data_IF_322116097280
#
_entry.id   IF_322116097280
#
_cell.length_a   1.000
_cell.length_b   1.000
_cell.length_c   1.000
_cell.angle_alpha   90.00
_cell.angle_beta   90.00
_cell.angle_gamma   90.00
#
_symmetry.space_group_name_H-M   'P 1'
#
loop_
_entity.id
_entity.type
_entity.pdbx_description
1 polymer ?
#
# COMPACT_ATOMS: atom_id res chain seq x y z
N UNK A 1 75.39 32.27 11.92
CA UNK A 1 73.79 31.79 12.01
C UNK A 1 73.08 32.18 12.25
N UNK A 2 71.68 32.44 11.26
CA UNK A 2 71.42 33.65 11.81
C UNK A 2 70.91 33.85 12.79
N UNK A 3 70.35 34.95 13.70
CA UNK A 3 69.65 34.87 14.37
C UNK A 3 67.54 35.39 14.40
N UNK A 4 66.65 35.20 15.08
CA UNK A 4 65.55 35.62 14.63
C UNK A 4 65.08 35.33 13.29
N UNK A 5 64.24 34.49 13.41
CA UNK A 5 63.31 33.86 12.62
C UNK A 5 61.92 34.85 12.41
N UNK A 6 61.20 36.27 11.57
CA UNK A 6 60.49 36.50 11.59
C UNK A 6 58.86 35.36 11.42
N UNK A 7 57.96 35.95 11.97
CA UNK A 7 56.61 35.51 11.74
C UNK A 7 56.23 35.27 10.55
N UNK A 8 55.94 34.36 9.48
CA UNK A 8 55.62 34.36 8.17
C UNK A 8 54.43 35.05 8.10
N UNK A 9 53.30 35.50 9.22
CA UNK A 9 51.97 36.37 8.85
C UNK A 9 51.74 37.43 8.86
N UNK A 10 52.33 38.01 10.30
CA UNK A 10 52.16 39.06 10.65
C UNK A 10 53.84 40.24 10.75
N UNK A 11 55.32 39.84 10.04
CA UNK A 11 56.61 40.20 10.06
C UNK A 11 57.02 40.32 11.27
N UNK A 12 56.26 40.31 12.80
CA UNK A 12 57.18 40.95 13.61
C UNK A 12 58.25 39.62 14.50
N UNK A 13 59.28 40.30 14.24
CA UNK A 13 60.35 39.57 15.74
C UNK A 13 59.89 39.40 16.58
N UNK A 14 59.24 38.23 17.16
CA UNK A 14 59.04 38.02 18.28
C UNK A 14 59.78 37.64 19.71
N UNK A 15 61.25 38.16 19.64
CA UNK A 15 61.57 38.80 20.90
C UNK A 15 62.96 39.26 20.77
N UNK A 16 62.48 40.34 21.60
CA UNK A 16 63.85 41.25 22.34
C UNK A 16 64.38 40.78 23.49
N UNK A 17 65.09 40.14 23.67
CA UNK A 17 65.66 40.37 25.22
C UNK A 17 65.56 41.58 25.66
N UNK A 18 64.85 42.01 27.11
CA UNK A 18 64.84 43.32 27.53
C UNK A 18 67.06 43.68 28.02
N UNK A 19 67.70 42.13 28.23
CA UNK A 19 68.47 42.40 27.95
C UNK A 19 69.87 41.18 27.19
N UNK A 20 70.58 42.13 26.35
CA UNK A 20 71.75 41.22 25.32
C UNK A 20 72.96 41.07 26.96
N UNK A 21 73.04 39.63 27.02
CA UNK A 21 74.29 39.51 28.38
C UNK A 21 75.20 38.89 27.40
N UNK A 22 76.28 39.60 26.82
CA UNK A 22 77.45 39.62 26.54
C UNK A 22 78.52 38.69 27.39
N UNK A 23 78.47 37.88 27.26
CA UNK A 23 79.32 36.47 28.32
C UNK A 23 80.61 37.07 28.69
N UNK A 24 81.44 38.24 27.64
CA UNK A 24 83.13 38.78 28.24
C UNK A 24 82.29 39.83 29.08
N UNK A 25 81.50 40.21 28.75
CA UNK A 25 80.90 41.94 29.78
C UNK A 25 80.68 41.47 31.21
N UNK A 26 80.43 40.21 31.29
CA UNK A 26 79.86 39.13 33.19
C UNK A 26 81.01 39.16 33.81
N UNK A 27 82.09 38.41 33.37
CA UNK A 27 83.97 38.11 34.02
C UNK A 27 84.45 39.23 34.16
N UNK A 28 84.07 40.62 33.60
CA UNK A 28 84.96 41.66 33.99
C UNK A 28 84.19 42.19 35.52
N UNK A 29 82.84 42.28 35.41
CA UNK A 29 82.15 42.66 36.55
C UNK A 29 81.76 41.77 37.46
N UNK A 30 82.15 40.79 38.00
CA UNK A 30 81.93 39.74 38.81
C UNK A 30 83.32 39.63 40.00
N UNK A 31 84.25 41.14 39.45
CA UNK A 31 85.25 41.05 39.87
C UNK A 31 85.42 42.44 41.59
N UNK A 32 84.16 42.59 41.60
CA UNK A 32 84.00 43.75 42.17
C UNK A 32 82.45 43.52 43.72
N UNK A 33 82.86 43.14 44.20
CA UNK A 33 82.05 43.03 45.92
C UNK A 33 80.64 43.85 45.77
N UNK A 34 80.49 44.90 44.99
CA UNK A 34 79.73 45.23 45.06
C UNK A 34 78.35 45.32 44.24
N UNK A 35 79.04 44.00 42.94
CA UNK A 35 78.15 43.81 41.98
C UNK A 35 76.86 42.87 42.04
N UNK A 36 76.95 42.51 43.44
CA UNK A 36 75.55 41.71 43.48
C UNK A 36 74.35 41.90 43.31
N UNK A 37 73.43 43.23 44.00
CA UNK A 37 72.82 43.28 43.92
C UNK A 37 72.13 43.39 42.37
N UNK A 38 73.16 44.09 41.47
CA UNK A 38 72.71 44.58 40.05
C UNK A 38 72.72 42.57 39.39
N UNK A 39 73.35 41.97 39.64
CA UNK A 39 73.02 40.82 39.09
C UNK A 39 71.77 39.57 39.70
N UNK A 40 71.72 40.09 41.17
CA UNK A 40 70.33 39.38 41.62
C UNK A 40 69.20 39.78 40.83
N UNK A 41 68.93 41.64 40.35
CA UNK A 41 67.58 42.05 39.53
C UNK A 41 68.06 41.35 38.36
N UNK A 42 69.42 41.62 37.51
CA UNK A 42 68.90 40.86 36.32
C UNK A 42 68.85 39.33 36.25
N UNK A 43 68.80 38.55 37.20
CA UNK A 43 68.68 37.29 37.20
C UNK A 43 67.04 37.52 37.46
N UNK A 44 66.35 38.22 38.47
CA UNK A 44 64.79 38.26 38.52
C UNK A 44 63.94 38.75 37.56
N UNK A 45 65.17 39.78 36.66
CA UNK A 45 63.83 39.95 35.18
C UNK A 45 64.03 39.14 33.91
N UNK A 46 64.75 38.01 34.20
CA UNK A 46 64.64 36.93 33.27
C UNK A 46 64.16 35.89 33.57
N UNK A 47 64.48 35.92 34.58
CA UNK A 47 63.05 34.56 35.23
C UNK A 47 61.30 35.20 34.85
N UNK A 48 61.27 36.33 35.15
CA UNK A 48 60.18 37.06 35.14
C UNK A 48 59.88 37.07 33.36
N UNK A 49 60.34 37.18 32.36
CA UNK A 49 60.84 37.36 31.22
C UNK A 49 60.45 35.20 30.86
N UNK A 50 61.16 34.50 31.40
CA UNK A 50 61.05 33.14 31.12
C UNK A 50 59.43 32.20 31.62
N UNK A 51 58.72 33.14 32.51
CA UNK A 51 57.28 32.92 32.76
C UNK A 51 56.43 33.56 32.30
N UNK A 52 56.90 34.42 31.96
CA UNK A 52 55.93 35.24 30.57
C UNK A 52 55.94 34.40 29.54
N UNK A 53 57.17 34.03 29.14
CA UNK A 53 57.28 33.05 27.82
C UNK A 53 56.55 31.89 28.16
N UNK A 54 56.61 31.10 29.34
CA UNK A 54 56.07 29.79 29.35
C UNK A 54 54.38 29.74 29.36
N UNK A 55 53.89 31.25 30.00
CA UNK A 55 52.32 31.56 30.28
C UNK A 55 51.80 31.72 28.69
N UNK A 56 52.86 31.81 28.24
CA UNK A 56 52.31 32.29 26.66
C UNK A 56 51.97 30.85 25.57
N UNK A 57 53.01 30.46 25.83
CA UNK A 57 53.46 29.23 25.27
C UNK A 57 51.83 28.39 25.54
N UNK A 58 51.52 28.13 27.26
CA UNK A 58 50.62 27.23 27.08
C UNK A 58 49.13 28.17 26.97
N UNK A 59 49.55 29.15 26.99
CA UNK A 59 48.10 30.13 26.41
C UNK A 59 47.36 29.98 25.00
N UNK A 60 48.75 29.63 23.85
CA UNK A 60 48.81 28.63 22.33
C UNK A 60 48.30 27.61 21.99
N UNK A 61 49.53 26.51 23.18
CA UNK A 61 48.93 25.23 23.14
C UNK A 61 47.26 24.95 23.45
N UNK A 62 46.85 25.67 24.25
CA UNK A 62 45.33 25.86 24.61
C UNK A 62 44.64 26.50 23.10
N UNK A 63 45.02 27.13 22.56
CA UNK A 63 44.51 27.55 21.14
C UNK A 63 44.03 26.48 20.49
N UNK A 64 45.82 26.38 20.38
CA UNK A 64 46.44 25.30 19.24
C UNK A 64 44.63 23.74 19.52
N UNK A 65 44.84 23.35 20.28
CA UNK A 65 43.58 22.40 21.14
C UNK A 65 42.06 22.41 20.71
N UNK A 66 42.02 24.07 21.35
CA UNK A 66 40.68 24.25 20.68
C UNK A 66 40.48 24.44 19.09
N UNK A 67 40.91 24.98 18.85
CA UNK A 67 41.44 25.05 17.33
C UNK A 67 41.49 23.56 16.24
N UNK A 68 42.13 22.81 16.98
CA UNK A 68 42.12 21.32 16.63
C UNK A 68 40.67 20.25 16.80
N UNK A 69 40.55 20.45 18.02
CA UNK A 69 39.11 20.37 18.40
C UNK A 69 37.73 20.56 17.81
N UNK A 70 37.95 21.69 17.12
CA UNK A 70 36.84 22.54 16.24
C UNK A 70 36.86 22.01 14.57
N UNK A 71 38.14 21.43 14.44
CA UNK A 71 39.05 21.27 12.75
C UNK A 71 38.14 19.57 13.03
N UNK A 72 38.13 19.12 14.21
CA UNK A 72 38.13 17.63 14.35
C UNK A 72 36.28 17.76 14.30
N UNK A 73 35.88 18.21 14.99
CA UNK A 73 34.20 18.12 14.41
C UNK A 73 33.64 18.38 13.37
N UNK A 74 34.30 19.77 12.67
CA UNK A 74 34.25 19.91 11.42
C UNK A 74 34.47 19.00 10.44
N UNK A 75 35.54 18.13 10.63
CA UNK A 75 35.73 17.08 9.84
C UNK A 75 34.98 16.14 9.87
N UNK A 76 34.23 15.72 10.70
CA UNK A 76 33.06 14.35 11.47
C UNK A 76 31.64 14.91 10.93
N UNK A 77 31.54 15.86 10.89
CA UNK A 77 30.28 16.52 10.36
C UNK A 77 30.44 16.21 8.60
N UNK A 78 31.35 16.76 8.17
CA UNK A 78 31.57 16.88 6.72
C UNK A 78 31.40 15.06 6.30
N UNK A 79 32.25 14.43 6.55
CA UNK A 79 32.49 12.99 6.78
C UNK A 79 30.81 12.40 6.77
N UNK A 80 30.01 13.09 7.89
CA UNK A 80 28.82 12.42 7.83
C UNK A 80 27.41 12.69 6.67
N UNK A 81 27.82 14.25 6.31
CA UNK A 81 27.16 14.80 5.60
C UNK A 81 27.35 14.10 3.96
N UNK A 82 28.61 13.60 4.10
CA UNK A 82 29.32 13.01 2.40
C UNK A 82 28.51 11.74 2.75
N UNK A 83 28.40 10.78 3.85
CA UNK A 83 27.62 9.67 3.86
C UNK A 83 26.30 9.32 3.22
N UNK A 84 25.61 10.42 3.83
CA UNK A 84 24.31 10.67 3.60
C UNK A 84 24.06 11.75 1.93
N UNK A 85 24.44 11.86 1.21
CA UNK A 85 25.17 12.13 0.13
C UNK A 85 25.47 11.02 -0.67
N UNK A 86 26.49 10.12 -0.06
CA UNK A 86 25.97 8.79 -0.91
C UNK A 86 25.39 8.24 -1.64
N UNK A 87 25.47 7.99 -3.18
CA UNK A 87 23.92 7.96 -3.67
C UNK A 87 23.01 6.79 -3.29
N UNK A 88 22.08 6.49 -2.20
CA UNK A 88 21.51 5.34 -2.31
C UNK A 88 21.23 4.65 -3.29
N UNK A 89 21.55 3.32 -3.36
CA UNK A 89 21.01 2.68 -4.77
C UNK A 89 19.93 2.79 -4.85
N UNK A 90 19.00 2.87 -4.53
CA UNK A 90 17.17 3.31 -4.53
C UNK A 90 16.88 4.48 -5.61
N UNK A 91 17.83 5.85 -5.31
CA UNK A 91 17.71 7.18 -5.82
C UNK A 91 18.44 6.48 -7.44
N UNK A 92 18.96 5.47 -7.71
CA UNK A 92 19.86 5.49 -9.18
C UNK A 92 18.45 4.72 -9.84
N UNK A 93 17.93 4.02 -8.99
CA UNK A 93 17.01 3.69 -9.89
C UNK A 93 16.14 3.81 -11.21
N UNK A 94 16.08 3.55 -12.55
CA UNK A 94 15.04 3.81 -13.31
C UNK A 94 13.78 4.20 -13.01
N UNK A 95 13.22 5.85 -13.41
CA UNK A 95 11.82 5.45 -13.15
C UNK A 95 10.49 4.38 -13.70
N UNK A 96 11.00 3.67 -14.73
CA UNK A 96 10.01 3.02 -14.77
C UNK A 96 9.95 1.48 -13.94
N UNK A 97 11.33 1.21 -13.63
CA UNK A 97 10.91 0.40 -12.41
C UNK A 97 10.86 0.62 -11.03
N UNK A 98 10.97 1.96 -10.38
CA UNK A 98 10.02 2.69 -9.23
C UNK A 98 8.64 2.67 -10.22
N UNK A 99 8.42 2.45 -10.79
CA UNK A 99 7.00 3.05 -11.39
C UNK A 99 6.28 1.26 -11.18
N UNK A 100 7.38 0.43 -11.70
CA UNK A 100 6.68 -1.07 -11.57
C UNK A 100 6.35 -1.59 -10.14
N UNK A 101 7.90 -1.44 -9.50
CA UNK A 101 7.56 -1.14 -7.97
C UNK A 101 6.14 -0.66 -7.53
N UNK A 102 5.87 0.39 -7.63
CA UNK A 102 4.58 1.04 -6.62
C UNK A 102 3.21 0.71 -7.56
N UNK A 103 3.28 -0.29 -8.61
CA UNK A 103 2.16 -0.97 -9.37
C UNK A 103 1.84 -2.19 -8.69
N UNK A 104 2.84 -2.83 -8.10
CA UNK A 104 3.32 -4.41 -7.89
C UNK A 104 2.93 -4.17 -5.91
N UNK A 105 3.21 -3.31 -5.37
CA UNK A 105 3.07 -2.63 -3.84
C UNK A 105 1.57 -2.14 -3.60
N UNK A 106 1.65 -1.38 -4.75
CA UNK A 106 -0.26 -0.81 -4.43
C UNK A 106 -1.26 -1.35 -4.93
N UNK A 107 -1.38 -2.71 -5.03
CA UNK A 107 -1.91 -3.51 -5.61
C UNK A 107 -2.97 -3.41 -4.99
N UNK A 108 -2.86 -3.16 -3.75
CA UNK A 108 -4.16 -2.83 -3.19
C UNK A 108 -3.74 -2.08 -1.59
N UNK A 109 -4.94 -0.98 -1.71
CA UNK A 109 -4.80 -0.11 -0.70
C UNK A 109 -6.14 0.25 0.16
N UNK A 110 -5.91 -0.84 1.86
CA UNK A 110 -6.70 -1.55 2.62
C UNK A 110 -6.84 0.12 3.60
N UNK A 111 -7.97 0.59 3.34
CA UNK A 111 -8.82 1.58 4.37
C UNK A 111 -9.79 1.19 5.15
N UNK A 112 -9.59 1.17 6.63
CA UNK A 112 -10.60 0.37 7.67
C UNK A 112 -11.22 1.75 8.28
N UNK A 113 -12.68 1.87 8.66
CA UNK A 113 -13.07 3.19 9.07
C UNK A 113 -13.07 3.06 10.29
N UNK A 114 -13.07 2.04 11.16
CA UNK A 114 -13.14 1.33 12.65
C UNK A 114 -12.46 0.40 12.47
N UNK A 115 -11.60 0.01 14.15
CA UNK A 115 -10.77 -0.84 14.42
C UNK A 115 -11.61 -1.56 15.06
N UNK A 116 -12.31 -1.79 15.94
CA UNK A 116 -13.78 -2.96 15.83
C UNK A 116 -14.10 -3.87 14.78
N UNK A 117 -13.68 -3.37 13.40
CA UNK A 117 -14.53 -3.96 12.63
C UNK A 117 -13.37 -5.15 11.71
N UNK A 118 -13.56 -5.71 12.81
CA UNK A 118 -12.27 -7.30 12.75
C UNK A 118 -13.08 -8.08 11.71
N UNK A 119 -14.20 -8.44 12.27
CA UNK A 119 -15.26 -9.52 11.12
C UNK A 119 -15.18 -8.60 9.66
N UNK A 120 -14.69 -8.93 8.55
CA UNK A 120 -14.20 -8.41 7.58
C UNK A 120 -14.16 -9.97 6.65
N UNK A 121 -14.75 -9.78 5.37
CA UNK A 121 -14.81 -10.73 4.52
C UNK A 121 -13.74 -10.52 3.49
N UNK A 122 -13.54 -9.60 3.49
CA UNK A 122 -12.01 -8.75 2.45
C UNK A 122 -10.83 -9.26 2.86
N UNK A 123 -10.71 -9.30 3.95
CA UNK A 123 -9.28 -9.61 4.93
C UNK A 123 -9.58 -9.72 6.33
N UNK A 124 -9.11 -10.56 6.98
CA UNK A 124 -9.20 -11.21 8.26
C UNK A 124 -8.41 -10.33 9.07
N UNK A 125 -7.56 -9.62 9.29
CA UNK A 125 -6.40 -9.32 9.83
C UNK A 125 -5.06 -8.47 9.35
N UNK A 126 -5.50 -7.65 8.78
CA UNK A 126 -4.00 -6.60 7.72
C UNK A 126 -3.47 -5.92 8.86
N UNK A 127 -2.38 -5.26 8.68
CA UNK A 127 -1.70 -4.52 9.27
C UNK A 127 -2.88 -2.82 9.61
N UNK A 128 -3.49 -2.67 10.47
CA UNK A 128 -3.97 -1.44 10.52
C UNK A 128 -3.26 -0.41 10.43
N UNK A 129 -3.65 0.93 9.77
CA UNK A 129 -2.65 2.00 9.50
C UNK A 129 -1.63 2.23 8.40
N UNK A 130 -0.96 3.29 7.91
CA UNK A 130 -0.36 3.83 7.04
C UNK A 130 0.07 2.69 5.61
N UNK A 131 0.38 1.27 6.54
CA UNK A 131 1.04 -0.06 5.96
C UNK A 131 0.28 -0.59 4.84
N UNK A 132 -0.80 -0.37 5.64
CA UNK A 132 -2.14 -1.09 4.61
C UNK A 132 -2.50 -0.05 3.39
N UNK A 133 -1.72 1.15 3.16
CA UNK A 133 -2.46 1.96 2.36
C UNK A 133 -0.91 2.43 1.20
N UNK A 134 -0.64 0.98 0.54
CA UNK A 134 1.35 1.37 0.54
C UNK A 134 1.22 2.67 -0.96
N UNK A 135 -0.15 3.11 -1.76
CA UNK A 135 0.24 4.27 -2.45
C UNK A 135 0.75 5.33 -1.58
N UNK A 136 -0.14 5.84 0.04
CA UNK A 136 0.62 6.91 0.65
C UNK A 136 1.65 6.41 1.18
N UNK A 137 1.98 5.05 1.44
CA UNK A 137 3.73 4.90 2.15
C UNK A 137 4.54 5.72 0.75
N UNK A 138 4.26 5.22 -0.10
CA UNK A 138 5.40 5.21 -1.08
C UNK A 138 5.23 6.64 -1.43
N UNK A 139 4.51 7.08 -1.74
CA UNK A 139 4.06 9.07 -1.78
C UNK A 139 4.84 9.93 -0.63
N UNK A 140 5.19 9.27 0.28
CA UNK A 140 5.60 9.89 1.73
C UNK A 140 7.13 9.89 2.19
N UNK A 141 8.14 9.02 0.92
CA UNK A 141 8.96 8.35 1.23
C UNK A 141 10.09 9.50 1.03
N UNK A 142 10.27 9.97 -0.26
CA UNK A 142 11.30 11.10 -0.49
C UNK A 142 10.32 11.76 -1.88
N UNK A 143 10.60 12.87 -2.38
CA UNK A 143 10.51 14.01 -3.50
C UNK A 143 10.08 13.16 -4.43
N UNK A 144 11.22 12.57 -5.06
CA UNK A 144 11.17 11.86 -6.19
C UNK A 144 10.23 10.98 -6.24
N UNK A 145 10.15 9.99 -4.68
CA UNK A 145 9.00 9.10 -5.17
C UNK A 145 7.27 9.70 -4.77
N UNK A 146 7.24 10.86 -4.28
CA UNK A 146 6.09 11.14 -4.14
C UNK A 146 5.51 11.95 -5.93
N UNK A 147 6.80 12.73 -6.48
CA UNK A 147 6.24 13.28 -7.56
C UNK A 147 5.86 12.01 -8.72
N UNK A 148 6.85 10.96 -7.95
CA UNK A 148 6.29 9.61 -9.46
C UNK A 148 5.02 9.47 -9.04
N UNK A 149 4.67 9.23 -7.77
CA UNK A 149 3.59 8.58 -7.32
C UNK A 149 2.26 9.29 -7.49
N UNK A 150 2.77 10.55 -7.53
CA UNK A 150 1.31 11.87 -8.04
C UNK A 150 1.12 11.85 -9.16
N UNK A 151 2.42 11.75 -10.40
CA UNK A 151 2.12 11.73 -12.10
C UNK A 151 1.66 9.74 -12.20
N UNK A 152 1.67 9.36 -11.37
CA UNK A 152 0.72 7.45 -11.63
C UNK A 152 -0.33 7.59 -11.08
N UNK A 153 -1.89 8.17 -11.57
CA UNK A 153 -2.98 7.76 -10.52
C UNK A 153 -3.20 6.12 -10.66
N UNK A 154 -3.02 5.41 -10.88
CA UNK A 154 -3.53 3.94 -11.11
C UNK A 154 -3.22 3.60 -9.74
N UNK A 155 -2.13 3.86 -9.39
CA UNK A 155 -2.03 3.28 -7.82
C UNK A 155 -2.51 3.68 -6.56
N UNK A 156 -3.26 4.68 -6.90
CA UNK A 156 -4.50 5.59 -6.02
C UNK A 156 -5.58 4.72 -6.57
N UNK A 157 -6.35 4.37 -7.43
CA UNK A 157 -7.50 3.92 -8.28
C UNK A 157 -7.68 2.56 -7.69
N UNK A 158 -7.23 1.65 -6.82
CA UNK A 158 -6.78 0.09 -6.35
C UNK A 158 -7.44 0.76 -5.00
N UNK A 159 -8.43 0.60 -4.62
CA UNK A 159 -9.36 0.85 -3.30
C UNK A 159 -9.96 -0.24 -2.59
N UNK A 160 -9.39 -0.55 -1.37
CA UNK A 160 -10.55 -1.55 -0.40
C UNK A 160 -10.95 -1.28 1.32
N UNK A 161 -12.42 -1.20 1.18
CA UNK A 161 -12.68 -0.13 2.45
C UNK A 161 -13.58 -1.23 3.17
N UNK A 162 -13.57 -0.99 4.44
CA UNK A 162 -14.34 -1.73 5.47
C UNK A 162 -14.99 -1.02 6.21
N UNK A 163 -16.07 -0.53 6.08
CA UNK A 163 -17.25 0.88 6.65
C UNK A 163 -17.95 0.47 7.53
N UNK A 164 -18.19 1.08 8.38
CA UNK A 164 -19.37 0.75 9.68
C UNK A 164 -20.72 1.57 9.32
N UNK A 165 -21.64 0.86 9.85
CA UNK A 165 -22.72 1.64 9.94
C UNK A 165 -23.56 2.62 10.90
N UNK A 166 -22.17 2.56 11.65
CA UNK A 166 -22.80 4.05 12.51
C UNK A 166 -22.34 4.83 12.83
N UNK A 167 -21.51 5.50 12.04
CA UNK A 167 -21.35 6.66 11.49
C UNK A 167 -19.91 6.57 11.04
N UNK A 168 -19.63 7.79 10.04
CA UNK A 168 -18.48 8.57 9.43
C UNK A 168 -17.50 8.79 9.95
N UNK A 169 -16.34 8.19 10.26
CA UNK A 169 -15.12 8.83 10.77
C UNK A 169 -14.57 9.97 9.86
N UNK A 170 -14.52 11.29 10.17
CA UNK A 170 -14.09 12.16 9.18
C UNK A 170 -12.16 12.18 8.38
N UNK A 171 -11.89 11.85 9.22
CA UNK A 171 -10.48 11.39 9.05
C UNK A 171 -9.93 10.38 8.00
N UNK A 172 -11.57 9.39 8.03
CA UNK A 172 -11.13 8.23 6.77
C UNK A 172 -11.85 8.77 5.32
N UNK A 173 -12.83 9.62 5.70
CA UNK A 173 -13.44 10.02 4.83
C UNK A 173 -12.77 11.17 3.91
N UNK A 174 -12.00 11.54 4.34
CA UNK A 174 -10.78 12.90 3.82
C UNK A 174 -9.81 12.30 3.16
N UNK A 175 -9.51 10.75 3.89
CA UNK A 175 -8.24 9.85 3.46
C UNK A 175 -9.18 9.09 1.61
N UNK A 176 -10.09 8.41 2.12
CA UNK A 176 -10.65 8.15 0.71
C UNK A 176 -10.85 9.13 -0.44
N UNK A 177 -11.29 10.30 -0.34
CA UNK A 177 -11.34 11.85 -0.89
C UNK A 177 -10.08 11.78 -1.30
N UNK A 178 -9.09 11.50 -1.05
CA UNK A 178 -7.55 12.05 -1.14
C UNK A 178 -7.05 11.02 -2.34
N UNK A 179 -7.83 9.73 -1.88
CA UNK A 179 -7.34 8.55 -2.85
C UNK A 179 -8.05 8.29 -4.47
N UNK A 180 -9.21 9.05 -4.34
CA UNK A 180 -10.44 9.60 -5.25
C UNK A 180 -9.58 10.51 -6.50
N UNK A 181 -9.42 11.66 -5.51
CA UNK A 181 -8.50 12.90 -6.26
C UNK A 181 -7.21 12.55 -6.47
N UNK A 182 -6.45 11.70 -6.14
CA UNK A 182 -5.30 11.11 -6.65
C UNK A 182 -5.35 10.42 -7.98
N UNK A 183 -6.28 9.60 -7.84
CA UNK A 183 -6.57 8.96 -8.98
C UNK A 183 -6.99 9.37 -10.16
N UNK A 184 -7.25 10.35 -10.23
CA UNK A 184 -7.73 11.19 -11.67
C UNK A 184 -8.52 10.87 -12.81
N UNK A 185 -8.77 10.54 -13.57
CA UNK A 185 -9.08 9.71 -14.88
C UNK A 185 -8.91 8.22 -14.79
N UNK A 186 -8.05 7.42 -14.20
CA UNK A 186 -7.57 6.08 -14.07
C UNK A 186 -8.71 5.04 -13.33
N UNK A 187 -9.31 4.13 -14.31
CA UNK A 187 -10.35 3.06 -13.56
C UNK A 187 -10.57 2.57 -12.12
N UNK A 188 -11.21 2.88 -11.44
CA UNK A 188 -11.33 2.18 -9.97
C UNK A 188 -11.62 1.02 -10.19
N UNK A 189 -10.54 0.53 -9.17
CA UNK A 189 -11.19 -0.99 -8.41
C UNK A 189 -11.43 -0.96 -7.53
N UNK A 190 -12.72 -1.45 -6.89
CA UNK A 190 -12.92 -1.06 -5.96
C UNK A 190 -13.67 -2.44 -5.09
N UNK A 191 -12.99 -2.53 -3.88
CA UNK A 191 -13.52 -3.81 -2.95
C UNK A 191 -13.95 -3.18 -1.18
N UNK A 192 -15.69 -2.96 -0.75
CA UNK A 192 -15.94 -2.56 0.00
C UNK A 192 -16.73 -3.75 0.57
N UNK A 193 -16.71 -3.42 1.81
CA UNK A 193 -16.92 -4.60 3.20
C UNK A 193 -18.32 -3.43 3.58
N UNK A 194 -19.49 -4.26 3.96
CA UNK A 194 -20.09 -3.52 4.73
C UNK A 194 -20.63 -4.56 6.04
N UNK A 195 -19.76 -4.78 7.00
CA UNK A 195 -20.01 -6.16 7.78
C UNK A 195 -21.49 -5.77 8.60
N UNK A 196 -21.65 -4.24 8.89
CA UNK A 196 -22.88 -4.28 9.73
C UNK A 196 -23.61 -4.08 8.96
N UNK A 197 -25.70 -3.65 8.96
CA UNK A 197 -26.33 -3.31 8.00
C UNK A 197 -26.52 -2.05 8.73
N UNK A 198 -26.25 -1.18 7.42
CA UNK A 198 -26.82 0.27 7.44
C UNK A 198 -29.04 0.08 7.79
N UNK A 199 -29.27 -0.19 8.47
CA UNK A 199 -30.71 0.32 9.16
C UNK A 199 -31.71 0.66 8.41
N UNK A 200 -32.29 0.42 7.43
CA UNK A 200 -33.47 1.05 6.88
C UNK A 200 -33.87 2.69 7.52
N UNK A 201 -33.69 3.02 8.59
CA UNK A 201 -34.42 3.97 9.56
C UNK A 201 -32.99 5.04 9.18
N UNK A 202 -31.74 4.85 8.88
CA UNK A 202 -30.96 5.93 8.79
C UNK A 202 -31.21 6.30 6.87
N UNK A 203 -31.61 7.30 6.96
CA UNK A 203 -32.21 8.33 5.64
C UNK A 203 -30.69 8.78 4.74
N UNK A 204 -29.80 8.75 5.54
CA UNK A 204 -28.60 9.22 4.78
C UNK A 204 -27.20 8.24 4.67
N UNK A 205 -27.18 8.06 3.26
CA UNK A 205 -26.51 7.17 2.88
C UNK A 205 -24.93 7.42 3.35
N UNK A 206 -24.30 6.19 3.29
CA UNK A 206 -22.91 6.73 3.50
C UNK A 206 -22.11 7.59 2.61
N UNK A 207 -20.88 8.95 3.58
CA UNK A 207 -20.55 9.53 2.70
C UNK A 207 -19.84 9.27 1.63
N UNK A 208 -19.09 8.19 2.39
CA UNK A 208 -17.83 7.26 1.35
C UNK A 208 -18.57 6.87 0.31
N UNK A 209 -19.92 5.54 0.48
CA UNK A 209 -20.54 5.53 -0.80
C UNK A 209 -20.64 6.19 -1.75
N UNK A 210 -21.72 7.45 -0.81
CA UNK A 210 -21.73 8.31 -2.02
C UNK A 210 -20.77 9.23 -2.86
N UNK A 211 -19.44 9.41 -2.01
CA UNK A 211 -18.58 10.17 -2.62
C UNK A 211 -18.29 8.85 -3.65
N UNK A 212 -18.00 7.41 -3.41
CA UNK A 212 -17.54 6.90 -4.57
C UNK A 212 -18.83 6.56 -5.55
N UNK A 213 -20.08 6.84 -5.72
CA UNK A 213 -20.99 7.06 -6.57
C UNK A 213 -20.69 7.73 -7.67
N UNK A 214 -20.44 9.08 -6.86
CA UNK A 214 -20.02 10.06 -7.76
C UNK A 214 -19.09 9.67 -9.29
N UNK A 215 -18.07 8.71 -8.87
CA UNK A 215 -17.70 8.45 -9.72
C UNK A 215 -17.68 7.29 -10.34
N UNK A 216 -18.89 6.86 -10.30
CA UNK A 216 -19.54 5.07 -11.41
C UNK A 216 -19.38 4.68 -12.52
N UNK A 217 -19.29 6.34 -13.13
CA UNK A 217 -18.62 6.09 -14.67
C UNK A 217 -17.57 5.33 -14.81
N UNK A 218 -16.46 5.35 -13.87
CA UNK A 218 -14.75 4.97 -13.78
C UNK A 218 -15.06 3.83 -13.12
N UNK A 219 -15.81 3.02 -12.74
CA UNK A 219 -15.94 1.90 -12.26
C UNK A 219 -15.40 0.47 -13.10
N UNK A 220 -14.33 -0.41 -12.80
CA UNK A 220 -13.85 -1.16 -13.72
C UNK A 220 -14.20 -2.82 -13.19
N UNK A 221 -13.99 -2.61 -11.36
CA UNK A 221 -14.07 -3.53 -10.77
C UNK A 221 -14.67 -3.54 -9.86
N UNK A 222 -16.12 -3.82 -8.89
CA UNK A 222 -16.31 -4.00 -7.83
C UNK A 222 -17.14 -4.83 -7.03
N UNK A 223 -16.55 -4.82 -6.29
CA UNK A 223 -17.03 -5.92 -4.95
C UNK A 223 -17.29 -5.41 -3.93
N UNK A 224 -19.01 -5.59 -3.57
CA UNK A 224 -19.46 -5.26 -2.65
C UNK A 224 -20.28 -6.39 -1.56
N UNK A 225 -19.44 -6.47 -0.27
CA UNK A 225 -19.50 -7.67 0.29
C UNK A 225 -19.99 -7.53 2.03
N UNK A 226 -20.50 -8.16 2.75
CA UNK A 226 -21.08 -7.85 4.34
C UNK A 226 -22.27 -7.95 4.17
N UNK A 227 -23.03 -7.23 5.20
CA UNK A 227 -24.18 -7.30 5.40
C UNK A 227 -25.38 -6.97 4.70
N UNK A 228 -24.70 -5.96 3.60
CA UNK A 228 -26.00 -5.21 2.68
C UNK A 228 -26.28 -5.12 1.46
N UNK A 229 -27.28 -5.01 1.09
CA UNK A 229 -27.51 -5.50 -0.45
C UNK A 229 -27.29 -3.98 -1.35
N UNK A 230 -26.74 -4.06 -2.08
CA UNK A 230 -26.31 -3.34 -3.41
C UNK A 230 -27.39 -2.36 -3.73
N UNK A 231 -27.49 -1.24 -3.92
CA UNK A 231 -28.11 -0.42 -4.11
C UNK A 231 -27.86 1.01 -5.23
N UNK A 232 -29.20 1.63 -5.97
CA UNK A 232 -28.50 2.69 -5.96
C UNK A 232 -28.53 4.36 -4.81
N UNK A 233 -29.34 4.32 -3.27
CA UNK A 233 -29.55 4.84 -3.24
C UNK A 233 -28.50 4.64 -1.89
N UNK A 234 -27.98 3.70 -1.50
CA UNK A 234 -26.88 3.49 -1.00
C UNK A 234 -25.71 4.45 -1.41
N UNK A 235 -25.29 4.04 -2.48
CA UNK A 235 -24.69 5.32 -3.68
C UNK A 235 -24.66 6.26 -3.36
N UNK A 236 -25.93 6.79 -3.85
CA UNK A 236 -26.63 7.81 -3.94
C UNK A 236 -26.22 7.96 -5.71
N UNK A 237 -26.40 7.25 -6.06
CA UNK A 237 -26.21 6.90 -8.22
C UNK A 237 -27.24 7.83 -8.12
N UNK A 238 -27.19 8.88 -9.34
CA UNK A 238 -28.28 10.15 -9.39
C UNK A 238 -29.06 9.34 -10.42
N UNK A 239 -30.56 9.47 -10.43
CA UNK A 239 -31.42 8.83 -11.27
C UNK A 239 -31.11 8.74 -12.76
N UNK A 240 -30.53 9.63 -13.11
CA UNK A 240 -29.70 9.73 -14.89
C UNK A 240 -29.33 9.36 -15.44
N UNK A 241 -27.94 8.79 -14.29
CA UNK A 241 -26.44 7.69 -14.56
C UNK A 241 -26.82 6.42 -14.49
N UNK A 242 -26.98 5.58 -15.93
CA UNK A 242 -27.61 4.27 -15.78
C UNK A 242 -26.74 3.30 -16.76
N UNK A 243 -25.64 4.60 -17.23
CA UNK A 243 -24.43 3.87 -17.69
C UNK A 243 -23.29 3.35 -17.10
N UNK A 244 -22.70 1.91 -17.05
CA UNK A 244 -21.47 1.37 -16.46
C UNK A 244 -20.52 1.21 -17.60
N UNK A 245 -20.24 2.32 -18.49
CA UNK A 245 -19.84 1.70 -19.75
C UNK A 245 -17.96 1.02 -19.53
N UNK A 246 -17.15 0.65 -18.61
CA UNK A 246 -16.06 0.31 -18.06
C UNK A 246 -15.74 -0.87 -17.19
N UNK A 247 -17.09 -1.22 -16.91
CA UNK A 247 -17.21 -2.22 -15.63
C UNK A 247 -17.49 -3.37 -16.09
N UNK A 248 -15.97 -3.93 -15.94
CA UNK A 248 -15.95 -5.95 -16.76
C UNK A 248 -16.12 -6.63 -15.36
N UNK A 249 -15.84 -6.36 -14.11
CA UNK A 249 -16.37 -7.41 -13.09
C UNK A 249 -16.99 -6.90 -11.69
N UNK A 250 -17.91 -7.54 -11.68
CA UNK A 250 -19.25 -7.41 -10.68
C UNK A 250 -18.75 -8.90 -9.46
N UNK A 251 -18.71 -8.12 -8.15
CA UNK A 251 -18.61 -9.20 -7.08
C UNK A 251 -19.69 -8.85 -6.14
N UNK A 252 -21.00 -9.19 -5.86
CA UNK A 252 -21.76 -9.30 -4.60
C UNK A 252 -22.10 -10.16 -3.94
N UNK A 253 -22.03 -10.09 -2.58
CA UNK A 253 -22.38 -11.11 -1.41
C UNK A 253 -23.99 -10.95 -1.89
N UNK A 254 -24.46 -9.78 -1.57
CA UNK A 254 -26.27 -10.22 -1.56
C UNK A 254 -26.50 -9.65 -2.22
N UNK A 255 -27.73 -10.53 -3.40
CA UNK A 255 -27.76 -9.66 -4.90
C UNK A 255 -29.96 -9.66 -4.88
N UNK A 256 -30.39 -8.70 -5.08
CA UNK A 256 -31.55 -8.72 -5.18
C UNK A 256 -31.32 -8.05 -6.86
N UNK A 257 -33.01 -8.55 -7.57
CA UNK A 257 -33.29 -7.95 -8.66
C UNK A 257 -32.79 -6.70 -9.07
N UNK A 258 -33.06 -5.84 -8.07
CA UNK A 258 -33.43 -4.76 -8.22
C UNK A 258 -31.60 -4.02 -7.93
N UNK A 259 -30.78 -5.15 -7.11
CA UNK A 259 -29.53 -4.70 -7.03
C UNK A 259 -28.90 -4.88 -8.93
N UNK A 260 -28.92 -6.07 -9.41
CA UNK A 260 -29.03 -5.74 -10.85
C UNK A 260 -29.47 -5.00 -11.72
N UNK A 261 -30.47 -4.95 -11.52
CA UNK A 261 -31.36 -3.84 -12.29
C UNK A 261 -30.15 -2.69 -12.55
N UNK A 262 -29.79 -2.08 -11.58
CA UNK A 262 -28.85 -0.90 -11.23
C UNK A 262 -27.77 -0.87 -12.74
N UNK A 263 -27.54 -2.06 -13.07
CA UNK A 263 -26.55 -2.64 -14.00
C UNK A 263 -26.37 -2.91 -15.20
N UNK A 264 -28.07 -2.63 -15.65
CA UNK A 264 -28.31 -3.09 -16.99
C UNK A 264 -28.00 -2.26 -18.38
N UNK A 265 -27.35 -1.02 -17.98
CA UNK A 265 -26.26 -0.73 -19.14
C UNK A 265 -24.76 -1.07 -18.61
N UNK A 266 -24.28 -2.34 -18.52
CA UNK A 266 -22.69 -2.56 -18.16
C UNK A 266 -22.59 -2.90 -19.61
N UNK A 267 -21.74 -2.47 -20.61
CA UNK A 267 -21.33 -3.09 -21.68
C UNK A 267 -20.20 -4.03 -21.76
N UNK A 268 -19.25 -3.74 -21.10
CA UNK A 268 -18.49 -3.84 -20.86
C UNK A 268 -18.09 -5.32 -19.62
N UNK A 269 -19.08 -5.74 -19.18
CA UNK A 269 -19.13 -6.35 -17.79
C UNK A 269 -19.17 -7.56 -18.45
N UNK A 270 -18.19 -8.66 -17.83
CA UNK A 270 -17.85 -10.40 -18.57
C UNK A 270 -17.67 -11.09 -17.30
N UNK A 271 -17.63 -10.38 -16.40
CA UNK A 271 -17.48 -11.31 -14.52
C UNK A 271 -18.93 -10.85 -13.69
N UNK A 272 -19.46 -11.98 -13.12
CA UNK A 272 -19.89 -11.72 -12.14
C UNK A 272 -20.00 -12.65 -11.02
N UNK A 273 -19.79 -12.52 -9.44
CA UNK A 273 -20.00 -13.82 -8.61
C UNK A 273 -21.07 -13.12 -7.80
N UNK A 274 -21.18 -13.91 -7.38
CA UNK A 274 -22.63 -14.01 -5.94
C UNK A 274 -22.64 -14.88 -4.97
N UNK A 275 -21.94 -14.52 -4.05
CA UNK A 275 -22.24 -15.25 -2.90
C UNK A 275 -23.41 -15.94 -1.78
N UNK A 276 -24.81 -15.15 -2.14
CA UNK A 276 -25.54 -16.13 -1.00
C UNK A 276 -26.80 -14.81 -1.79
N UNK A 277 -27.38 -16.01 -2.91
CA UNK A 277 -29.11 -16.10 -3.07
C UNK A 277 -29.21 -16.89 -4.62
N UNK A 278 -30.07 -16.59 -4.92
CA UNK A 278 -30.94 -17.52 -6.22
C UNK A 278 -31.08 -16.22 -7.32
N UNK A 279 -30.05 -16.36 -8.38
CA UNK A 279 -30.06 -15.28 -8.94
C UNK A 279 -31.70 -15.00 -10.24
N UNK A 280 -32.14 -13.95 -9.64
CA UNK A 280 -32.76 -13.61 -10.88
C UNK A 280 -32.92 -13.07 -12.49
N UNK A 281 -32.86 -14.32 -13.28
CA UNK A 281 -32.31 -14.34 -14.44
C UNK A 281 -33.01 -13.40 -15.60
N UNK A 282 -34.12 -13.01 -14.69
CA UNK A 282 -35.22 -12.18 -15.77
C UNK A 282 -34.90 -10.81 -15.10
N UNK A 283 -33.69 -10.69 -14.47
CA UNK A 283 -33.65 -8.70 -13.94
C UNK A 283 -33.13 -8.59 -15.57
N UNK A 284 -33.34 -6.64 -15.93
CA UNK A 284 -32.70 -6.09 -17.04
C UNK A 284 -31.24 -5.88 -17.29
N UNK A 285 -31.04 -7.02 -17.06
CA UNK A 285 -29.23 -7.54 -16.66
C UNK A 285 -28.48 -8.16 -17.66
N UNK A 286 -26.78 -7.31 -18.37
CA UNK A 286 -26.57 -8.09 -19.53
C UNK A 286 -26.11 -9.37 -19.38
N UNK A 287 -26.57 -10.79 -19.19
CA UNK A 287 -26.36 -11.67 -19.00
C UNK A 287 -25.51 -12.31 -20.44
N UNK A 288 -26.01 -12.10 -21.72
CA UNK A 288 -25.55 -12.76 -22.60
C UNK A 288 -23.97 -12.62 -22.81
N UNK A 289 -23.10 -11.61 -22.67
CA UNK A 289 -21.78 -10.82 -22.74
C UNK A 289 -21.01 -11.09 -21.40
N UNK A 290 -21.42 -11.95 -20.65
CA UNK A 290 -21.07 -12.91 -19.49
C UNK A 290 -20.17 -13.89 -20.01
N UNK A 291 -19.27 -13.96 -19.34
CA UNK A 291 -18.01 -15.04 -20.00
C UNK A 291 -17.11 -16.04 -18.90
N UNK A 292 -17.62 -15.25 -17.71
CA UNK A 292 -16.66 -16.14 -16.16
C UNK A 292 -18.29 -15.69 -15.46
N UNK A 293 -19.15 -16.92 -14.58
CA UNK A 293 -20.18 -17.12 -13.65
C UNK A 293 -19.57 -17.52 -12.07
N UNK A 294 -19.70 -16.86 -11.19
CA UNK A 294 -19.26 -17.77 -10.02
C UNK A 294 -20.77 -17.80 -9.13
N UNK A 295 -21.47 -18.26 -8.86
CA UNK A 295 -23.33 -18.42 -8.05
C UNK A 295 -23.14 -19.43 -7.41
N UNK A 296 -23.65 -18.55 -5.82
CA UNK A 296 -23.84 -19.74 -5.01
C UNK A 296 -25.65 -19.83 -5.72
N UNK A 297 -25.91 -21.75 -5.34
CA UNK A 297 -27.23 -21.82 -6.10
C UNK A 297 -28.31 -22.78 -5.08
N UNK A 298 -28.92 -21.73 -4.58
CA UNK A 298 -29.92 -22.24 -4.03
C UNK A 298 -31.30 -22.86 -4.42
N UNK A 299 -31.63 -22.98 -5.94
CA UNK A 299 -32.53 -23.57 -6.42
C UNK A 299 -32.45 -23.82 -7.86
N UNK A 300 -33.51 -23.86 -9.02
CA UNK A 300 -33.57 -24.29 -10.20
C UNK A 300 -32.61 -23.69 -11.36
N UNK A 301 -31.84 -24.46 -11.86
CA UNK A 301 -30.24 -24.12 -12.75
C UNK A 301 -31.43 -24.36 -14.19
N UNK A 302 -31.99 -24.34 -14.43
CA UNK A 302 -33.08 -24.57 -15.45
C UNK A 302 -32.53 -23.11 -16.47
N UNK A 303 -32.21 -22.94 -17.61
CA UNK A 303 -31.82 -21.56 -18.32
C UNK A 303 -30.91 -20.77 -18.14
N UNK A 304 -29.85 -21.19 -17.08
CA UNK A 304 -28.76 -20.54 -16.62
C UNK A 304 -27.91 -20.41 -18.38
N UNK A 305 -27.85 -21.58 -19.25
CA UNK A 305 -26.99 -21.90 -20.12
C UNK A 305 -27.90 -20.85 -21.63
N UNK A 306 -28.85 -20.72 -21.21
CA UNK A 306 -29.89 -20.05 -22.41
C UNK A 306 -29.94 -18.21 -22.32
N UNK A 307 -29.82 -17.69 -20.76
CA UNK A 307 -29.29 -16.54 -20.78
C UNK A 307 -27.98 -16.15 -20.73
N UNK A 308 -27.20 -16.97 -20.48
CA UNK A 308 -25.66 -16.83 -20.30
C UNK A 308 -24.81 -17.58 -21.56
N UNK A 309 -25.25 -17.87 -22.89
CA UNK A 309 -24.75 -18.46 -24.17
C UNK A 309 -23.12 -18.47 -23.91
N UNK A 310 -22.22 -17.37 -23.35
CA UNK A 310 -20.65 -17.26 -24.11
C UNK A 310 -20.34 -17.53 -22.38
N UNK A 311 -20.94 -18.32 -21.56
CA UNK A 311 -19.60 -18.62 -20.10
C UNK A 311 -18.24 -19.56 -21.27
N UNK A 312 -17.36 -19.07 -20.78
CA UNK A 312 -16.30 -20.03 -20.74
C UNK A 312 -15.98 -20.72 -19.30
N UNK A 313 -15.76 -19.78 -18.03
CA UNK A 313 -15.61 -20.59 -16.90
C UNK A 313 -16.77 -20.00 -15.83
N UNK A 314 -17.21 -21.16 -15.63
CA UNK A 314 -18.49 -21.39 -14.65
C UNK A 314 -17.90 -21.74 -13.28
N UNK A 315 -18.31 -21.19 -12.04
CA UNK A 315 -18.41 -22.03 -10.93
C UNK A 315 -19.62 -22.45 -10.02
N UNK A 316 -20.10 -22.66 -9.30
CA UNK A 316 -20.71 -23.50 -9.09
C UNK A 316 -20.90 -23.64 -7.44
N UNK A 317 -21.15 -22.65 -6.25
CA UNK A 317 -21.24 -22.82 -5.01
C UNK A 317 -22.76 -23.95 -4.68
N UNK A 318 -22.48 -25.19 -3.98
CA UNK A 318 -24.07 -25.70 -3.82
C UNK A 318 -24.04 -25.67 -2.38
N UNK A 319 -25.34 -25.23 -1.44
CA UNK A 319 -25.73 -25.68 -0.48
C UNK A 319 -26.39 -26.89 -0.04
N UNK A 320 -26.49 -27.90 0.91
CA UNK A 320 -27.29 -28.76 0.88
C UNK A 320 -28.81 -28.76 1.03
N UNK A 321 -29.59 -27.97 1.40
CA UNK A 321 -30.57 -27.44 2.26
C UNK A 321 -31.82 -27.68 0.63
N UNK A 322 -31.23 -27.33 -0.54
CA UNK A 322 -32.22 -27.75 -1.20
C UNK A 322 -32.57 -28.45 -2.33
N UNK A 323 -34.13 -29.26 -1.98
CA UNK A 323 -34.79 -30.31 -2.66
C UNK A 323 -35.11 -30.25 -3.69
N UNK A 324 -34.47 -31.51 -4.84
CA UNK A 324 -34.19 -31.38 -6.25
C UNK A 324 -35.65 -31.65 -6.56
N UNK A 325 -35.82 -30.31 -7.86
CA UNK A 325 -36.83 -30.31 -8.84
C UNK A 325 -36.15 -31.20 -9.44
N UNK A 326 -37.33 -31.55 -9.67
CA UNK A 326 -37.17 -33.00 -11.50
C UNK A 326 -36.96 -32.54 -12.61
N UNK A 327 -36.33 -32.97 -13.27
CA UNK A 327 -35.60 -32.51 -14.83
C UNK A 327 -36.86 -32.31 -15.62
N UNK A 328 -37.32 -30.86 -15.44
CA UNK A 328 -38.51 -30.83 -16.49
C UNK A 328 -38.22 -30.60 -17.86
N UNK A 329 -37.04 -30.13 -18.11
CA UNK A 329 -36.59 -29.51 -19.98
C UNK A 329 -35.14 -30.15 -20.26
N UNK A 330 -34.80 -30.53 -21.37
CA UNK A 330 -33.33 -31.08 -21.87
C UNK A 330 -32.56 -30.38 -21.79
N UNK A 331 -31.48 -30.97 -20.75
CA UNK A 331 -30.40 -30.14 -20.85
C UNK A 331 -29.39 -29.37 -22.12
N UNK A 332 -29.73 -28.25 -21.41
CA UNK A 332 -28.75 -27.42 -22.50
C UNK A 332 -27.20 -27.27 -22.47
N UNK A 333 -26.57 -27.68 -23.36
CA UNK A 333 -24.62 -27.22 -23.04
C UNK A 333 -24.59 -25.84 -23.06
N UNK A 334 -23.58 -25.33 -22.69
CA UNK A 334 -22.73 -24.38 -22.27
C UNK A 334 -21.86 -24.70 -23.39
N UNK A 335 -22.14 -24.04 -24.99
CA UNK A 335 -20.97 -24.47 -26.31
C UNK A 335 -19.36 -24.00 -26.13
N UNK A 336 -19.49 -22.96 -25.05
CA UNK A 336 -18.05 -22.31 -25.18
C UNK A 336 -17.44 -22.39 -23.87
N UNK A 337 -17.96 -23.37 -22.77
CA UNK A 337 -17.61 -23.76 -21.84
C UNK A 337 -16.05 -24.27 -21.59
N UNK A 338 -15.04 -23.64 -20.66
CA UNK A 338 -13.81 -23.92 -21.04
C UNK A 338 -12.70 -24.42 -19.58
N UNK A 339 -13.71 -24.41 -18.64
CA UNK A 339 -13.59 -24.38 -16.97
C UNK A 339 -15.00 -24.40 -16.69
N UNK A 340 -15.08 -25.60 -15.38
CA UNK A 340 -16.10 -25.98 -14.53
C UNK A 340 -15.77 -25.79 -13.18
N UNK A 341 -16.09 -25.28 -11.86
CA UNK A 341 -15.57 -25.60 -10.94
C UNK A 341 -17.14 -25.70 -10.17
N UNK A 342 -16.89 -26.51 -9.30
CA UNK A 342 -18.48 -27.24 -8.59
C UNK A 342 -17.89 -27.18 -7.07
N UNK A 343 -18.30 -26.43 -5.85
CA UNK A 343 -18.01 -26.23 -4.56
C UNK A 343 -18.98 -26.71 -3.77
N UNK A 344 -19.15 -27.72 -3.03
CA UNK A 344 -19.91 -28.27 -2.26
C UNK A 344 -19.66 -27.69 -0.52
N UNK A 345 -20.59 -26.45 0.14
CA UNK A 345 -20.49 -26.16 1.40
C UNK A 345 -21.47 -26.31 1.83
N UNK A 346 -20.69 -27.28 3.53
CA UNK A 346 -21.78 -28.08 4.23
C UNK A 346 -21.47 -29.85 4.09
N UNK A 347 -20.70 -30.45 4.40
CA UNK A 347 -20.69 -31.78 4.12
C UNK A 347 -21.41 -32.42 6.03
N UNK A 348 -22.59 -32.59 5.83
CA UNK A 348 -22.74 -33.26 7.38
C UNK A 348 -22.75 -34.94 6.45
N UNK A 349 -21.90 -35.04 6.51
CA UNK A 349 -21.89 -37.01 7.34
C UNK A 349 -22.90 -37.49 5.92
N UNK A 350 -23.37 -37.18 5.27
CA UNK A 350 -23.96 -38.76 4.07
C UNK A 350 -23.31 -38.78 3.06
N UNK A 351 -22.52 -39.50 2.30
CA UNK A 351 -21.55 -39.92 1.14
C UNK A 351 -22.95 -40.13 0.40
N UNK A 352 -23.77 -40.55 0.02
CA UNK A 352 -24.68 -40.92 -1.04
C UNK A 352 -25.62 -40.16 -1.31
N UNK A 353 -25.76 -38.93 -0.96
CA UNK A 353 -26.47 -37.56 -1.67
C UNK A 353 -24.92 -37.24 -2.51
N UNK A 354 -24.06 -37.13 -2.59
CA UNK A 354 -23.22 -36.45 -3.58
C UNK A 354 -23.09 -36.98 -4.83
N UNK A 355 -23.36 -38.62 -5.04
CA UNK A 355 -22.58 -39.50 -6.52
C UNK A 355 -24.16 -39.09 -6.67
N UNK A 356 -25.59 -39.15 -6.29
CA UNK A 356 -26.96 -38.94 -7.44
C UNK A 356 -26.77 -37.33 -7.63
N UNK A 357 -26.40 -36.37 -6.74
CA UNK A 357 -26.20 -35.16 -7.03
C UNK A 357 -25.35 -34.64 -7.94
N UNK A 358 -24.05 -34.96 -8.05
CA UNK A 358 -23.54 -34.76 -8.90
C UNK A 358 -23.59 -35.50 -10.36
N UNK A 359 -23.82 -36.45 -10.40
CA UNK A 359 -24.64 -37.40 -11.30
C UNK A 359 -25.30 -35.72 -12.02
N UNK A 360 -26.79 -35.82 -11.27
CA UNK A 360 -27.92 -34.68 -11.47
C UNK A 360 -27.49 -33.03 -12.38
N UNK A 361 -26.34 -32.93 -11.82
CA UNK A 361 -25.34 -31.52 -12.18
C UNK A 361 -24.99 -31.86 -13.63
N UNK A 362 -23.97 -32.79 -13.56
CA UNK A 362 -23.44 -33.25 -14.81
C UNK A 362 -24.54 -33.58 -15.99
N UNK A 363 -25.13 -33.72 -15.53
CA UNK A 363 -26.53 -34.25 -16.93
C UNK A 363 -27.08 -33.14 -16.81
N UNK A 364 -27.68 -32.07 -15.79
CA UNK A 364 -28.11 -30.80 -16.42
C UNK A 364 -27.54 -29.70 -17.19
N UNK A 365 -25.52 -29.61 -16.86
CA UNK A 365 -25.19 -29.13 -17.57
C UNK A 365 -24.30 -29.55 -18.82
N UNK A 366 -24.46 -31.05 -19.38
CA UNK A 366 -23.89 -31.56 -20.08
C UNK A 366 -24.73 -32.34 -21.39
N UNK A 367 -25.71 -32.73 -20.33
CA UNK A 367 -26.58 -33.22 -21.09
C UNK A 367 -25.96 -34.58 -21.61
N UNK A 368 -25.41 -35.14 -21.24
CA UNK A 368 -24.27 -36.55 -21.55
C UNK A 368 -23.85 -36.82 -20.51
N UNK A 369 -23.78 -38.17 -19.91
CA UNK A 369 -22.23 -38.48 -18.57
C UNK A 369 -20.89 -39.00 -19.61
N UNK A 370 -20.01 -37.96 -19.42
CA UNK A 370 -18.63 -38.25 -20.59
C UNK A 370 -18.05 -39.00 -19.15
N UNK A 371 -17.68 -40.53 -19.63
CA UNK A 371 -16.77 -40.79 -18.52
C UNK A 371 -15.03 -40.00 -18.72
N UNK A 372 -13.69 -39.73 -18.26
CA UNK A 372 -13.94 -39.76 -16.83
C UNK A 372 -13.38 -37.94 -16.82
N UNK A 373 -13.91 -37.13 -16.62
CA UNK A 373 -13.52 -36.27 -15.82
C UNK A 373 -12.76 -36.32 -14.78
N UNK A 374 -11.47 -35.55 -14.68
CA UNK A 374 -10.61 -35.81 -13.53
C UNK A 374 -11.32 -34.56 -12.26
N UNK A 375 -11.88 -35.59 -11.52
CA UNK A 375 -12.44 -34.84 -9.98
C UNK A 375 -10.93 -34.71 -9.18
N UNK A 376 -10.76 -33.51 -8.99
CA UNK A 376 -9.37 -33.37 -8.15
C UNK A 376 -10.27 -32.80 -6.70
N UNK A 377 -10.11 -33.69 -6.21
CA UNK A 377 -10.64 -33.38 -4.23
C UNK A 377 -9.48 -32.41 -3.63
N UNK A 378 -9.37 -31.43 -3.63
CA UNK A 378 -8.60 -30.28 -2.61
C UNK A 378 -9.16 -29.81 -1.80
N UNK A 379 -8.88 -30.53 -0.28
CA UNK A 379 -9.70 -29.81 0.89
C UNK A 379 -8.89 -28.49 1.28
N UNK A 380 -9.70 -27.76 1.79
CA UNK A 380 -10.95 -27.54 1.88
C UNK A 380 -11.85 -26.98 1.18
N UNK A 381 -12.01 -28.12 0.15
CA UNK A 381 -13.44 -28.69 -1.02
C UNK A 381 -13.50 -27.34 -1.92
N UNK A 382 -12.64 -27.48 -3.32
CA UNK A 382 -12.72 -26.96 -4.19
C UNK A 382 -12.25 -28.15 -5.28
N UNK A 383 -13.93 -28.73 -5.54
CA UNK A 383 -13.32 -29.62 -7.22
C UNK A 383 -13.38 -28.86 -8.07
N UNK A 384 -12.52 -28.54 -9.01
CA UNK A 384 -12.24 -28.28 -10.66
C UNK A 384 -12.66 -29.34 -11.29
N UNK A 385 -13.66 -29.59 -11.88
CA UNK A 385 -13.94 -29.94 -13.34
C UNK A 385 -13.31 -29.60 -14.83
N UNK A 386 -12.14 -29.77 -15.29
CA UNK A 386 -11.63 -29.29 -16.29
C UNK A 386 -12.42 -30.28 -17.51
N UNK A 387 -12.62 -29.31 -18.86
CA UNK A 387 -13.05 -30.03 -19.27
C UNK A 387 -11.91 -30.92 -20.65
N UNK A 388 -12.19 -31.87 -21.46
CA UNK A 388 -11.03 -32.19 -21.97
C UNK A 388 -10.75 -31.35 -23.25
N UNK A 389 -9.39 -30.95 -23.61
CA UNK A 389 -8.93 -30.41 -24.82
C UNK A 389 -8.84 -31.68 -26.07
N UNK A 390 -10.04 -31.18 -27.19
CA UNK A 390 -9.94 -32.11 -27.99
C UNK A 390 -8.63 -31.46 -29.04
#
# INVERSE_FOLDING_TARGET
MSPYSKCPTCGASNFTPRLDVDSDAMEERLADPSACPEIEETLSLLEEDYENCASEIARLQLQIQILSSRQQKSKACKSKLQSLLSPCSIQKLPTEILMSIFDLVSHDNQMRESPNLNSSQLWANSEDGPAAMPALVVSSVCSRWRELALAYPAIWSRISLILDAKGTNELFAVTVKLYIKRSGSSLLRLRIDTPSSFFKGLLTPHPVLSLIGLHSNRWQQLTFVGANYFSREIFSIPANVHQFPVLEALELDFCSRESLEVFGQAPCLRSLCVSYLVIELRSNFPWKQLTSLDVACKGRMDGLAYFCPNITSLQLRLDHFSPFPEIATPPRVFPALQSLSVIITDILEEANLERSFIRYLVVTLFGILPEPFFLRLDQPFNTRLTAPRE
#
